data_IF_586918280488
#
_entry.id   IF_586918280488
#
_cell.length_a   1.000
_cell.length_b   1.000
_cell.length_c   1.000
_cell.angle_alpha   90.00
_cell.angle_beta   90.00
_cell.angle_gamma   90.00
#
_symmetry.space_group_name_H-M   'P 1'
#
loop_
_entity.id
_entity.type
_entity.pdbx_description
1 polymer ?
#
# COMPACT_ATOMS: atom_id res chain seq x y z
N UNK A 1 -79.40 -18.01 41.53
CA UNK A 1 -79.99 -16.33 40.92
C UNK A 1 -78.77 -15.78 39.99
N UNK A 2 -79.29 -15.98 38.80
CA UNK A 2 -78.82 -15.57 37.34
C UNK A 2 -77.71 -16.54 37.31
N UNK A 3 -77.66 -16.86 35.87
CA UNK A 3 -76.90 -16.79 34.53
C UNK A 3 -75.52 -16.20 34.51
N UNK A 4 -74.63 -16.69 33.70
CA UNK A 4 -74.81 -17.47 32.04
C UNK A 4 -73.33 -18.08 31.54
N UNK A 5 -73.14 -18.94 31.20
CA UNK A 5 -73.39 -19.32 29.95
C UNK A 5 -72.41 -18.31 28.97
N UNK A 6 -71.37 -18.68 28.08
CA UNK A 6 -70.76 -19.85 27.31
C UNK A 6 -69.12 -19.65 27.44
N UNK A 7 -68.53 -20.30 26.64
CA UNK A 7 -68.33 -21.45 25.34
C UNK A 7 -67.49 -22.76 25.47
N UNK A 8 -67.61 -22.94 24.58
CA UNK A 8 -65.92 -24.42 23.93
C UNK A 8 -64.76 -23.86 23.95
N UNK A 9 -63.34 -24.32 23.82
CA UNK A 9 -62.49 -25.05 22.92
C UNK A 9 -61.85 -26.03 23.58
N UNK A 10 -61.49 -27.15 22.97
CA UNK A 10 -61.02 -28.50 23.32
C UNK A 10 -59.38 -28.20 22.33
N UNK A 11 -58.31 -28.53 22.84
CA UNK A 11 -57.00 -29.36 22.66
C UNK A 11 -56.17 -30.65 23.52
N UNK A 12 -55.63 -31.11 22.58
CA UNK A 12 -55.12 -32.59 23.04
C UNK A 12 -53.97 -31.81 21.95
N UNK A 13 -52.53 -32.99 21.82
CA UNK A 13 -51.97 -33.38 23.07
C UNK A 13 -50.34 -32.70 23.58
N UNK A 14 -49.62 -32.96 24.51
CA UNK A 14 -48.39 -32.86 24.72
C UNK A 14 -47.45 -33.23 23.63
N UNK A 15 -46.70 -32.84 22.61
CA UNK A 15 -45.29 -33.14 21.87
C UNK A 15 -44.56 -32.06 21.24
N UNK A 16 -43.46 -31.49 21.48
CA UNK A 16 -42.35 -30.80 20.49
C UNK A 16 -41.43 -30.40 21.27
N UNK A 17 -41.86 -29.76 22.40
CA UNK A 17 -40.63 -29.03 24.02
C UNK A 17 -39.48 -29.33 23.81
N UNK A 18 -39.29 -30.85 23.24
CA UNK A 18 -37.63 -31.44 23.88
C UNK A 18 -37.28 -30.98 22.31
N UNK A 19 -37.66 -31.01 21.16
CA UNK A 19 -36.71 -30.60 20.07
C UNK A 19 -36.48 -29.28 19.93
N UNK A 20 -37.19 -28.24 20.41
CA UNK A 20 -37.00 -26.65 20.19
C UNK A 20 -35.65 -26.76 21.00
N UNK A 21 -35.96 -27.29 22.24
CA UNK A 21 -34.88 -27.07 23.44
C UNK A 21 -33.18 -27.96 22.79
N UNK A 22 -33.30 -29.08 21.75
CA UNK A 22 -32.06 -29.58 21.71
C UNK A 22 -31.86 -28.88 20.21
N UNK A 23 -32.36 -28.08 19.78
CA UNK A 23 -31.65 -26.96 18.73
C UNK A 23 -31.39 -25.37 19.70
N UNK A 24 -31.87 -25.12 20.27
CA UNK A 24 -31.39 -23.75 21.38
C UNK A 24 -30.14 -24.31 21.57
N UNK A 25 -30.06 -25.32 22.58
CA UNK A 25 -28.71 -25.73 22.94
C UNK A 25 -28.23 -26.16 21.89
N UNK A 26 -27.98 -26.40 20.87
CA UNK A 26 -26.97 -26.88 19.55
C UNK A 26 -26.95 -25.78 19.05
N UNK A 27 -27.52 -24.28 18.19
CA UNK A 27 -26.66 -23.03 18.10
C UNK A 27 -26.46 -22.50 19.08
N UNK A 28 -26.51 -22.46 20.19
CA UNK A 28 -25.65 -21.84 21.76
C UNK A 28 -24.47 -22.21 21.70
N UNK A 29 -24.21 -23.71 21.91
CA UNK A 29 -22.89 -24.33 21.54
C UNK A 29 -22.33 -24.25 19.76
N UNK A 30 -22.74 -23.86 19.25
CA UNK A 30 -22.50 -23.90 17.78
C UNK A 30 -21.65 -22.18 17.84
N UNK A 31 -22.73 -21.21 18.53
CA UNK A 31 -22.20 -19.90 18.65
C UNK A 31 -21.06 -19.77 19.65
N UNK A 32 -20.60 -20.29 21.03
CA UNK A 32 -20.16 -20.30 21.80
C UNK A 32 -18.61 -21.01 21.42
N UNK A 33 -18.67 -22.36 20.38
CA UNK A 33 -17.47 -22.72 20.32
C UNK A 33 -17.03 -21.60 18.80
N UNK A 34 -17.70 -21.07 17.81
CA UNK A 34 -17.20 -20.59 16.94
C UNK A 34 -16.81 -19.23 17.53
N UNK A 35 -17.07 -18.45 19.05
CA UNK A 35 -16.73 -17.26 19.69
C UNK A 35 -15.46 -18.13 19.96
N UNK A 36 -15.65 -18.87 21.00
CA UNK A 36 -13.97 -19.59 21.16
C UNK A 36 -13.19 -19.57 20.21
N UNK A 37 -13.39 -20.00 19.35
CA UNK A 37 -12.41 -20.58 17.66
C UNK A 37 -12.18 -19.29 17.32
N UNK A 38 -12.76 -18.39 16.79
CA UNK A 38 -12.16 -16.87 16.89
C UNK A 38 -11.29 -16.24 17.77
N UNK A 39 -11.80 -16.14 19.09
CA UNK A 39 -11.01 -15.59 19.94
C UNK A 39 -9.84 -16.34 20.21
N UNK A 40 -9.70 -17.58 19.70
CA UNK A 40 -8.11 -18.28 19.65
C UNK A 40 -7.58 -18.46 18.50
N UNK A 41 -8.08 -17.96 17.51
CA UNK A 41 -7.36 -17.26 16.68
C UNK A 41 -6.36 -16.09 16.80
N UNK A 42 -7.71 -15.52 17.21
CA UNK A 42 -7.11 -14.02 17.40
C UNK A 42 -6.20 -13.85 18.76
N UNK A 43 -5.95 -14.18 19.85
CA UNK A 43 -5.20 -14.75 20.72
C UNK A 43 -4.10 -15.81 20.39
N UNK A 44 -4.10 -16.46 19.41
CA UNK A 44 -3.00 -16.84 18.69
C UNK A 44 -1.88 -15.99 17.88
N UNK A 45 -2.61 -14.96 17.15
CA UNK A 45 -2.32 -14.04 16.31
C UNK A 45 -1.82 -12.91 17.49
N UNK A 46 -1.94 -12.58 17.64
CA UNK A 46 -1.90 -11.92 19.47
C UNK A 46 -0.33 -12.22 20.03
N UNK A 47 -0.64 -13.61 20.04
CA UNK A 47 0.64 -14.39 20.94
C UNK A 47 1.83 -14.32 19.48
N UNK A 48 1.43 -14.70 18.34
CA UNK A 48 2.78 -14.39 17.31
C UNK A 48 3.43 -13.11 17.48
N UNK A 49 2.46 -12.19 17.13
CA UNK A 49 2.54 -10.37 17.20
C UNK A 49 3.23 -10.17 18.41
N UNK A 50 2.94 -10.63 19.79
CA UNK A 50 3.47 -10.31 20.95
C UNK A 50 4.57 -11.36 21.07
N UNK A 51 5.00 -12.45 20.40
CA UNK A 51 6.38 -13.06 20.09
C UNK A 51 7.29 -12.42 19.71
N UNK A 52 7.11 -11.34 18.03
CA UNK A 52 7.75 -10.78 17.15
C UNK A 52 8.46 -9.65 18.25
N UNK A 53 7.43 -9.21 19.23
CA UNK A 53 7.41 -7.95 20.16
C UNK A 53 8.47 -8.45 21.30
N UNK A 54 8.47 -9.80 21.85
CA UNK A 54 8.87 -10.07 22.97
C UNK A 54 9.93 -10.87 23.11
N UNK A 55 10.39 -11.09 21.82
CA UNK A 55 11.91 -12.39 21.87
C UNK A 55 12.63 -11.67 22.64
N UNK A 56 12.73 -12.32 24.14
CA UNK A 56 13.91 -11.26 25.05
C UNK A 56 14.27 -10.27 25.08
N UNK A 57 14.02 -8.79 24.72
CA UNK A 57 14.87 -7.82 24.30
C UNK A 57 15.89 -7.20 25.60
N UNK A 58 16.71 -8.03 25.74
CA UNK A 58 18.42 -7.97 26.59
C UNK A 58 19.21 -9.44 26.62
N UNK A 59 18.93 -10.03 25.72
CA UNK A 59 19.16 -11.66 26.10
C UNK A 59 20.58 -11.74 25.36
N UNK A 60 21.94 -11.76 25.68
CA UNK A 60 22.59 -11.83 24.62
C UNK A 60 23.19 -13.62 24.77
N UNK A 61 22.49 -13.99 25.63
CA UNK A 61 22.79 -15.61 24.99
C UNK A 61 21.93 -16.57 24.40
N UNK A 62 20.85 -16.27 23.83
CA UNK A 62 20.15 -16.46 23.08
C UNK A 62 20.29 -15.85 21.17
N UNK A 63 21.98 -15.53 20.98
CA UNK A 63 22.10 -15.41 19.79
C UNK A 63 22.08 -16.95 18.48
N UNK A 64 20.64 -16.72 18.49
CA UNK A 64 20.09 -17.96 17.24
C UNK A 64 20.34 -17.02 15.93
N UNK A 65 20.80 -17.74 15.00
CA UNK A 65 21.58 -17.34 13.59
C UNK A 65 19.71 -17.08 12.91
N UNK A 66 19.77 -15.39 12.70
CA UNK A 66 18.28 -15.46 12.09
C UNK A 66 17.90 -16.00 11.16
N UNK A 67 18.91 -16.79 10.49
CA UNK A 67 18.25 -17.17 9.48
C UNK A 67 17.66 -18.25 9.68
N UNK A 68 18.54 -19.88 10.56
CA UNK A 68 18.10 -20.91 10.96
C UNK A 68 16.75 -20.59 11.78
N UNK A 69 16.48 -19.66 12.57
CA UNK A 69 15.04 -19.13 13.24
C UNK A 69 14.18 -18.88 12.22
N UNK A 70 14.05 -17.87 11.57
CA UNK A 70 13.29 -17.11 10.64
C UNK A 70 13.60 -17.03 9.36
N UNK A 71 14.00 -17.69 8.18
CA UNK A 71 14.02 -17.59 7.19
C UNK A 71 12.98 -18.49 6.72
N UNK A 72 11.88 -18.83 6.95
CA UNK A 72 10.22 -19.36 6.19
C UNK A 72 9.67 -17.81 6.51
N UNK A 73 9.90 -17.13 7.21
CA UNK A 73 8.98 -15.33 7.50
C UNK A 73 9.76 -14.78 6.48
N UNK A 74 10.91 -14.87 6.53
CA UNK A 74 12.12 -13.80 5.67
C UNK A 74 11.53 -14.03 3.97
N UNK A 75 11.70 -15.66 3.61
CA UNK A 75 11.79 -16.12 2.06
C UNK A 75 10.07 -15.92 2.18
N UNK A 76 9.04 -16.23 3.19
CA UNK A 76 7.76 -15.75 3.22
C UNK A 76 7.34 -14.24 2.53
N UNK A 77 7.85 -13.47 3.12
CA UNK A 77 7.71 -11.78 2.80
C UNK A 77 7.93 -11.36 1.54
N UNK A 78 9.56 -11.81 1.13
CA UNK A 78 9.84 -11.70 -0.28
C UNK A 78 9.50 -11.84 -1.15
N UNK A 79 8.58 -13.16 -1.33
CA UNK A 79 7.65 -14.16 -2.38
C UNK A 79 6.67 -12.79 -2.29
N UNK A 80 5.56 -12.66 -0.65
CA UNK A 80 4.89 -11.81 -1.12
C UNK A 80 4.78 -10.66 -1.64
N UNK A 81 5.75 -10.00 -1.79
CA UNK A 81 6.79 -8.54 -1.98
C UNK A 81 6.58 -8.76 -4.12
N UNK A 82 7.24 -9.96 -4.12
CA UNK A 82 7.35 -10.61 -5.54
C UNK A 82 6.26 -10.84 -5.75
N UNK A 83 5.08 -11.59 -5.52
CA UNK A 83 3.85 -11.81 -6.13
C UNK A 83 3.00 -11.02 -6.27
N UNK A 84 2.84 -10.21 -4.93
CA UNK A 84 2.06 -8.61 -5.24
C UNK A 84 2.62 -8.19 -6.81
N UNK A 85 4.33 -7.83 -6.48
CA UNK A 85 4.61 -6.73 -7.31
C UNK A 85 4.30 -7.87 -9.30
N UNK A 86 4.25 -8.57 -9.34
CA UNK A 86 3.76 -9.78 -10.43
C UNK A 86 2.13 -9.61 -10.78
N UNK A 87 1.37 -9.68 -9.52
CA UNK A 87 0.12 -9.46 -9.75
C UNK A 87 -0.67 -8.38 -10.87
N UNK A 88 0.14 -6.90 -10.17
CA UNK A 88 0.17 -5.53 -10.52
C UNK A 88 0.83 -5.75 -11.68
N UNK A 89 1.86 -6.07 -12.39
CA UNK A 89 2.29 -6.17 -13.37
C UNK A 89 0.99 -7.09 -14.37
N UNK A 90 0.93 -8.15 -14.31
CA UNK A 90 -0.31 -8.75 -14.86
C UNK A 90 -1.28 -8.00 -14.98
N UNK A 91 -2.04 -7.30 -14.16
CA UNK A 91 -3.10 -6.34 -14.05
C UNK A 91 -2.83 -5.00 -15.30
N UNK A 92 -1.50 -4.69 -14.75
CA UNK A 92 -1.07 -3.91 -15.88
C UNK A 92 -0.82 -4.01 -17.48
N UNK A 93 -0.70 -5.45 -17.43
CA UNK A 93 -0.52 -6.09 -18.86
C UNK A 93 -2.28 -6.09 -19.43
N UNK A 94 -3.00 -6.22 -18.74
CA UNK A 94 -4.50 -7.20 -19.30
C UNK A 94 -5.93 -5.38 -19.36
N UNK A 95 -5.15 -4.61 -18.51
CA UNK A 95 -5.84 -2.91 -18.94
C UNK A 95 -4.86 -2.05 -18.68
N UNK A 96 -3.98 -1.81 -19.84
CA UNK A 96 -3.57 -0.09 -19.83
C UNK A 96 -4.23 0.80 -19.80
N UNK A 97 -5.62 1.11 -19.60
CA UNK A 97 -6.12 1.99 -19.12
C UNK A 97 -5.98 2.92 -17.99
N UNK A 98 -6.09 1.35 -16.81
CA UNK A 98 -5.44 1.76 -15.32
C UNK A 98 -4.03 2.14 -14.85
N UNK A 99 -4.13 2.92 -14.28
CA UNK A 99 -2.73 3.66 -13.98
C UNK A 99 -2.64 2.85 -12.40
N UNK A 100 -1.95 1.46 -12.63
CA UNK A 100 -1.48 0.77 -11.58
C UNK A 100 -0.45 1.42 -10.76
N UNK A 101 0.40 1.56 -11.13
CA UNK A 101 2.11 1.91 -10.88
C UNK A 101 1.72 2.98 -9.25
N UNK A 102 0.99 3.96 -9.30
CA UNK A 102 0.83 4.57 -8.37
C UNK A 102 0.08 3.97 -7.06
N UNK A 103 -0.75 2.98 -7.44
CA UNK A 103 -1.05 1.88 -6.53
C UNK A 103 0.20 0.74 -5.54
N UNK A 104 0.85 0.26 -6.65
CA UNK A 104 1.27 -0.58 -5.91
C UNK A 104 2.73 0.90 -5.43
N UNK A 105 3.13 1.17 -5.81
CA UNK A 105 4.01 2.21 -5.19
C UNK A 105 3.93 2.63 -3.51
N UNK A 106 2.30 3.27 -3.74
CA UNK A 106 1.85 3.23 -2.13
C UNK A 106 1.70 2.22 -1.44
N UNK A 107 1.30 1.12 -1.88
CA UNK A 107 1.77 -0.08 -0.88
C UNK A 107 2.78 -1.05 -0.44
N UNK A 108 4.00 -0.82 -1.43
CA UNK A 108 5.19 -0.83 -1.23
C UNK A 108 5.76 0.33 0.28
N UNK A 109 5.41 1.85 -0.21
CA UNK A 109 5.37 2.83 0.83
C UNK A 109 4.75 2.68 2.23
N UNK A 110 3.76 1.75 1.85
CA UNK A 110 3.11 1.72 3.29
C UNK A 110 3.62 0.66 4.16
N UNK A 111 4.04 -0.38 3.46
CA UNK A 111 4.63 -1.62 3.97
C UNK A 111 5.72 -1.11 4.80
N UNK A 112 6.99 -0.28 4.13
CA UNK A 112 7.80 0.38 4.68
C UNK A 112 7.73 1.36 5.65
N UNK A 113 6.85 2.20 5.79
CA UNK A 113 6.43 3.24 6.51
C UNK A 113 6.01 2.40 8.27
N UNK A 114 5.41 1.14 7.93
CA UNK A 114 5.19 0.39 9.08
C UNK A 114 6.40 0.14 9.49
N UNK A 115 7.15 -0.44 9.33
CA UNK A 115 8.12 -1.66 9.28
C UNK A 115 9.47 -0.26 9.68
N UNK A 116 9.62 0.68 8.83
CA UNK A 116 10.48 2.18 9.41
C UNK A 116 10.06 2.60 10.77
N UNK A 117 9.01 2.36 11.32
CA UNK A 117 8.42 3.24 12.48
C UNK A 117 8.36 2.52 13.63
N UNK A 118 8.18 1.15 13.63
CA UNK A 118 8.53 0.29 14.83
C UNK A 118 10.02 -0.05 14.75
N UNK A 119 10.65 -0.22 13.56
CA UNK A 119 12.13 0.04 13.73
C UNK A 119 12.82 1.55 14.36
N UNK A 120 12.38 2.48 13.93
CA UNK A 120 12.30 3.62 15.01
C UNK A 120 12.23 3.74 16.50
N UNK A 121 10.86 3.08 16.57
CA UNK A 121 10.33 3.26 17.90
C UNK A 121 11.10 1.94 18.82
N UNK A 122 11.78 0.92 18.31
CA UNK A 122 11.83 0.04 18.93
C UNK A 122 13.59 -0.39 19.47
N UNK A 123 14.06 -0.47 18.01
CA UNK A 123 15.37 -0.37 18.13
C UNK A 123 16.66 0.18 17.56
N UNK A 124 15.81 1.65 16.93
CA UNK A 124 16.78 2.40 16.81
C UNK A 124 17.36 3.28 17.80
N UNK A 125 16.50 3.01 18.98
CA UNK A 125 17.18 3.33 20.52
C UNK A 125 18.23 3.01 20.82
N UNK A 126 18.90 1.67 20.43
CA UNK A 126 19.82 1.00 20.68
C UNK A 126 21.34 1.40 20.65
N UNK A 127 20.74 2.64 19.60
CA UNK A 127 22.22 3.19 18.81
C UNK A 127 21.64 4.74 18.48
N UNK A 128 22.27 5.44 19.83
CA UNK A 128 21.88 6.49 19.90
C UNK A 128 22.07 7.19 18.47
N UNK A 129 23.34 7.14 17.44
CA UNK A 129 23.62 7.97 16.26
C UNK A 129 22.62 7.54 15.32
N UNK A 130 21.97 6.47 15.74
CA UNK A 130 20.95 5.87 14.49
C UNK A 130 19.50 6.63 15.18
N UNK A 131 19.16 6.43 16.47
CA UNK A 131 17.92 7.30 17.07
C UNK A 131 17.55 8.12 16.64
N UNK A 132 18.45 9.46 16.71
CA UNK A 132 18.29 10.49 16.73
C UNK A 132 17.52 10.95 14.82
N UNK A 133 18.45 10.67 14.22
CA UNK A 133 18.52 10.65 12.58
C UNK A 133 17.36 9.97 12.54
N UNK A 134 16.65 8.51 12.69
CA UNK A 134 15.46 8.00 12.24
C UNK A 134 14.72 8.73 12.50
N UNK A 135 14.14 9.11 13.78
CA UNK A 135 12.90 9.95 14.08
C UNK A 135 13.14 11.22 13.32
N UNK A 136 13.96 12.33 12.81
CA UNK A 136 13.64 13.20 12.40
C UNK A 136 14.00 13.30 10.67
N UNK A 137 14.62 12.23 10.18
CA UNK A 137 13.45 11.82 9.03
C UNK A 137 12.53 11.57 8.73
N UNK A 138 11.78 10.58 9.74
CA UNK A 138 10.69 9.91 9.56
C UNK A 138 9.44 10.91 9.87
N UNK A 139 9.43 11.93 10.62
CA UNK A 139 8.75 12.85 11.20
C UNK A 139 8.49 13.86 10.21
N UNK A 140 9.63 14.33 9.94
CA UNK A 140 9.89 15.68 8.82
C UNK A 140 9.48 14.98 7.66
N UNK A 141 9.47 13.78 6.57
CA UNK A 141 9.27 13.72 5.32
C UNK A 141 7.97 12.81 5.58
N UNK A 142 7.19 13.20 6.52
CA UNK A 142 6.00 12.77 6.48
C UNK A 142 4.76 14.17 6.84
N UNK A 143 5.55 14.39 7.39
CA UNK A 143 4.62 15.81 7.96
C UNK A 143 4.86 16.87 6.24
N UNK A 144 5.50 16.90 6.07
CA UNK A 144 6.21 17.83 4.87
C UNK A 144 5.24 16.97 3.29
N UNK A 145 5.11 15.41 3.51
CA UNK A 145 4.50 14.99 1.93
C UNK A 145 3.04 15.53 2.47
N UNK A 146 2.79 15.53 3.37
CA UNK A 146 1.29 16.11 4.58
C UNK A 146 0.73 17.22 3.76
N UNK A 147 1.87 18.16 3.89
CA UNK A 147 1.56 19.73 3.64
C UNK A 147 1.39 19.82 2.26
N UNK A 148 2.39 19.22 1.30
CA UNK A 148 2.21 19.01 -0.07
C UNK A 148 0.82 18.41 -0.42
N UNK A 149 0.68 17.11 0.05
CA UNK A 149 -0.92 16.92 -0.34
C UNK A 149 -1.83 17.72 0.00
N UNK A 150 -2.10 18.12 1.17
CA UNK A 150 -2.94 19.48 1.18
C UNK A 150 -2.81 20.43 0.56
N UNK A 151 -1.75 21.34 0.20
CA UNK A 151 -1.68 21.92 -0.66
C UNK A 151 -2.00 22.04 -2.01
N UNK A 152 -2.17 21.12 -2.73
CA UNK A 152 -2.31 20.52 -3.90
C UNK A 152 -3.54 20.16 -4.06
N UNK A 153 -3.94 19.45 -3.14
CA UNK A 153 -5.33 19.57 -3.25
C UNK A 153 -6.44 20.56 -3.18
N UNK A 154 -5.90 21.59 -2.26
CA UNK A 154 -6.79 22.56 -2.40
C UNK A 154 -6.00 23.27 -3.48
N UNK A 155 -4.99 23.48 -4.25
CA UNK A 155 -4.69 24.16 -5.33
C UNK A 155 -5.66 24.12 -6.79
N UNK A 156 -5.62 22.37 -6.96
CA UNK A 156 -6.68 21.46 -7.74
C UNK A 156 -7.83 22.24 -8.04
N UNK A 157 -8.50 22.13 -6.53
CA UNK A 157 -10.33 22.31 -6.32
C UNK A 157 -10.15 23.57 -6.49
N UNK A 158 -9.36 24.40 -6.33
CA UNK A 158 -9.76 26.03 -6.63
C UNK A 158 -9.23 26.49 -8.24
N UNK A 159 -8.79 25.97 -8.85
CA UNK A 159 -8.21 25.88 -10.33
C UNK A 159 -9.10 25.08 -11.17
N UNK A 160 -9.56 23.74 -10.70
CA UNK A 160 -10.00 22.74 -12.07
C UNK A 160 -11.67 22.65 -11.29
N UNK A 161 -12.45 22.73 -11.99
CA UNK A 161 -13.82 22.58 -12.16
C UNK A 161 -14.74 21.76 -12.08
N UNK A 162 -13.77 20.49 -12.81
CA UNK A 162 -13.99 19.41 -13.35
C UNK A 162 -13.75 18.71 -11.96
N UNK A 163 -12.50 18.73 -10.96
CA UNK A 163 -11.98 18.40 -10.00
C UNK A 163 -13.03 18.65 -8.86
N UNK A 164 -13.04 20.26 -8.62
CA UNK A 164 -14.27 20.81 -8.24
C UNK A 164 -15.64 19.94 -8.00
N UNK A 165 -15.99 19.71 -8.56
CA UNK A 165 -17.31 18.44 -8.83
C UNK A 165 -16.92 17.27 -8.58
N UNK A 166 -16.07 16.62 -9.21
CA UNK A 166 -15.72 15.21 -8.67
C UNK A 166 -15.53 15.00 -6.76
N UNK A 167 -14.67 16.17 -6.50
CA UNK A 167 -14.32 16.27 -4.74
C UNK A 167 -15.34 16.99 -4.14
N UNK A 168 -16.96 16.73 -4.47
CA UNK A 168 -18.28 17.31 -3.98
C UNK A 168 -18.65 15.93 -4.21
N UNK A 169 -18.78 14.95 -5.32
CA UNK A 169 -19.48 14.03 -5.00
C UNK A 169 -18.35 12.99 -4.54
N UNK A 170 -17.24 13.26 -4.20
CA UNK A 170 -16.82 11.93 -3.73
C UNK A 170 -15.44 12.08 -2.20
N UNK A 171 -15.98 13.65 -1.70
CA UNK A 171 -15.39 14.45 -0.73
C UNK A 171 -15.01 13.51 0.49
N UNK A 172 -15.45 11.96 0.93
CA UNK A 172 -15.17 11.18 1.63
C UNK A 172 -13.69 10.45 1.36
N UNK A 173 -13.87 9.74 0.33
CA UNK A 173 -12.49 9.39 -0.66
C UNK A 173 -11.35 9.62 -0.83
N UNK A 174 -11.73 11.13 -1.05
CA UNK A 174 -10.84 12.41 -1.45
C UNK A 174 -10.21 12.73 -0.16
N UNK A 175 -10.61 13.16 0.78
CA UNK A 175 -10.17 12.62 2.48
C UNK A 175 -9.47 11.74 2.69
N UNK A 176 -9.93 10.59 2.33
CA UNK A 176 -9.03 9.67 3.00
C UNK A 176 -7.49 9.49 2.16
N UNK A 177 -7.75 9.58 1.32
CA UNK A 177 -6.11 9.35 0.59
C UNK A 177 -5.55 10.79 0.17
N UNK A 178 -6.19 11.94 0.70
CA UNK A 178 -5.14 12.83 0.95
C UNK A 178 -4.51 13.02 2.48
N UNK A 179 -5.10 12.26 3.68
CA UNK A 179 -4.44 12.17 4.54
C UNK A 179 -3.25 10.92 4.48
N UNK A 180 -3.85 10.10 3.76
CA UNK A 180 -2.82 9.08 3.17
C UNK A 180 -1.50 9.43 2.69
N UNK A 181 -1.77 10.97 2.03
CA UNK A 181 -0.28 11.34 2.16
C UNK A 181 0.95 11.94 2.65
N UNK A 182 0.86 11.45 4.26
CA UNK A 182 1.96 11.30 5.16
C UNK A 182 2.51 10.20 5.41
N UNK A 183 1.92 9.14 4.52
CA UNK A 183 2.34 7.72 4.29
C UNK A 183 3.55 7.81 2.93
N UNK A 184 2.36 8.52 2.13
CA UNK A 184 3.43 8.40 0.66
C UNK A 184 2.37 9.62 -0.18
N UNK A 185 3.26 10.45 -0.62
CA UNK A 185 2.19 11.69 -2.00
C UNK A 185 1.51 10.60 -2.95
N UNK A 186 1.99 9.47 -3.42
CA UNK A 186 1.44 8.70 -4.55
C UNK A 186 -0.05 7.95 -4.24
N UNK A 187 -0.36 8.06 -2.91
CA UNK A 187 -2.21 8.13 -1.99
C UNK A 187 -2.78 9.15 -2.40
N UNK A 188 -2.64 10.34 -3.50
CA UNK A 188 -2.72 11.45 -4.19
C UNK A 188 -3.68 10.66 -5.30
N UNK A 189 -2.63 10.15 -6.27
CA UNK A 189 -2.52 10.11 -8.10
C UNK A 189 -3.42 8.70 -7.86
N UNK A 190 -3.54 7.48 -6.76
CA UNK A 190 -4.39 6.42 -6.57
C UNK A 190 -5.98 6.84 -7.12
N UNK A 191 -6.68 8.45 -6.46
CA UNK A 191 -7.72 9.29 -6.74
C UNK A 191 -8.01 9.06 -8.34
N UNK A 192 -6.38 8.98 -9.73
CA UNK A 192 -6.79 9.04 -10.69
C UNK A 192 -6.70 7.80 -11.57
N UNK A 193 -6.39 6.53 -10.53
CA UNK A 193 -6.03 5.38 -11.06
C UNK A 193 -6.80 4.89 -11.86
N UNK A 194 -8.09 5.29 -12.04
CA UNK A 194 -9.05 4.83 -12.74
C UNK A 194 -9.45 2.94 -11.93
N UNK A 195 -8.91 2.16 -11.03
CA UNK A 195 -8.77 1.05 -10.64
C UNK A 195 -9.92 0.35 -10.41
N UNK A 196 -10.39 -0.98 -11.24
CA UNK A 196 -11.45 -1.29 -10.90
C UNK A 196 -12.76 -0.41 -11.78
N UNK A 197 -12.94 0.69 -12.43
CA UNK A 197 -13.90 1.31 -13.06
C UNK A 197 -14.60 2.13 -12.35
N UNK A 198 -14.18 2.23 -11.18
CA UNK A 198 -14.93 3.54 -9.69
C UNK A 198 -14.76 4.64 -10.44
N UNK A 199 -15.64 5.24 -10.23
CA UNK A 199 -16.30 7.28 -10.67
C UNK A 199 -15.18 7.51 -9.75
N UNK A 200 -14.98 6.95 -8.23
CA UNK A 200 -14.37 7.42 -7.25
C UNK A 200 -12.87 7.24 -6.74
N UNK A 201 -12.46 6.62 -8.26
CA UNK A 201 -10.71 6.46 -8.43
C UNK A 201 -10.52 6.81 -9.65
N UNK A 202 -11.27 7.80 -10.02
CA UNK A 202 -11.42 8.32 -11.73
C UNK A 202 -11.41 9.92 -11.70
N UNK A 203 -10.92 10.48 -10.57
CA UNK A 203 -10.25 12.20 -10.70
C UNK A 203 -9.83 12.54 -11.46
N UNK A 204 -10.21 13.65 -12.27
CA UNK A 204 -9.84 14.45 -12.96
C UNK A 204 -8.79 15.17 -13.09
N UNK A 205 -7.44 15.18 -12.82
CA UNK A 205 -6.30 15.98 -12.19
C UNK A 205 -5.87 16.40 -13.55
N UNK A 206 -5.27 17.58 -13.30
CA UNK A 206 -4.29 18.35 -14.39
C UNK A 206 -2.95 17.89 -14.25
N UNK A 207 -2.92 18.08 -15.32
CA UNK A 207 -1.01 17.56 -16.25
C UNK A 207 0.04 18.27 -14.66
N UNK A 208 -0.44 19.23 -14.51
CA UNK A 208 0.51 20.14 -13.63
C UNK A 208 -0.12 19.07 -12.32
N UNK A 209 -0.90 18.75 -11.38
CA UNK A 209 -0.87 18.11 -10.60
C UNK A 209 -0.02 16.71 -10.04
N UNK A 210 -0.39 15.95 -11.55
CA UNK A 210 0.53 14.78 -11.64
C UNK A 210 2.01 15.05 -11.77
N UNK A 211 2.31 15.70 -12.57
CA UNK A 211 3.70 16.50 -12.28
C UNK A 211 4.47 16.83 -11.18
N UNK A 212 3.58 17.93 -10.10
CA UNK A 212 4.13 18.01 -9.10
C UNK A 212 4.28 16.58 -7.72
N UNK A 213 2.81 15.84 -8.37
CA UNK A 213 3.11 14.72 -7.66
C UNK A 213 4.11 13.71 -7.41
N UNK A 214 4.79 13.53 -8.94
CA UNK A 214 6.02 12.81 -9.11
C UNK A 214 7.11 13.63 -9.34
N UNK A 215 7.41 15.35 -9.11
CA UNK A 215 8.58 15.63 -7.92
C UNK A 215 8.67 15.42 -6.94
N UNK A 216 7.87 15.47 -5.58
CA UNK A 216 7.46 15.48 -4.68
C UNK A 216 7.97 13.92 -4.18
N UNK A 217 6.97 13.08 -5.05
CA UNK A 217 7.79 11.94 -4.49
C UNK A 217 9.10 11.78 -4.84
N UNK A 218 9.77 12.30 -6.10
CA UNK A 218 11.20 12.21 -6.48
C UNK A 218 12.11 12.45 -5.04
N UNK A 219 11.82 13.95 -4.88
CA UNK A 219 12.47 14.67 -3.49
C UNK A 219 12.36 13.71 -2.42
N UNK A 220 11.10 13.22 -1.97
CA UNK A 220 10.53 12.50 -0.85
C UNK A 220 11.54 10.61 -0.57
N UNK A 221 11.45 9.98 -2.22
CA UNK A 221 12.98 9.19 -2.14
C UNK A 221 14.05 9.42 -1.83
N UNK A 222 14.87 10.81 -2.54
CA UNK A 222 15.94 10.92 -1.65
C UNK A 222 16.42 11.22 -0.41
N UNK A 223 15.22 11.87 -0.17
CA UNK A 223 15.17 12.58 1.54
C UNK A 223 15.14 11.65 2.50
N UNK A 224 14.09 10.75 2.43
CA UNK A 224 13.54 9.59 3.02
C UNK A 224 13.75 8.40 2.83
N UNK A 225 13.83 7.72 1.34
CA UNK A 225 13.34 6.33 1.53
C UNK A 225 15.60 6.37 1.41
N UNK A 226 15.83 7.02 0.83
CA UNK A 226 17.58 6.67 0.29
C UNK A 226 17.75 6.49 1.93
N UNK A 227 17.62 7.49 2.60
CA UNK A 227 18.59 7.95 3.98
C UNK A 227 18.45 6.90 4.75
N UNK A 228 16.93 6.10 4.99
CA UNK A 228 16.58 6.18 6.06
C UNK A 228 17.30 4.30 5.91
N UNK A 229 17.04 3.67 4.61
CA UNK A 229 18.16 2.78 3.90
C UNK A 229 19.74 2.95 4.20
N UNK A 230 20.03 4.01 4.13
CA UNK A 230 21.54 4.33 4.82
C UNK A 230 21.87 4.23 6.22
N UNK A 231 20.46 4.55 7.23
CA UNK A 231 20.13 4.48 8.40
C UNK A 231 20.18 2.79 8.87
N UNK A 232 19.45 2.20 8.17
CA UNK A 232 19.72 0.62 8.69
C UNK A 232 20.89 0.27 8.46
N UNK A 233 21.37 0.36 7.13
CA UNK A 233 23.00 -0.11 6.89
C UNK A 233 23.69 0.45 7.56
N UNK A 234 23.32 1.59 8.78
CA UNK A 234 24.46 2.15 9.78
C UNK A 234 24.19 0.91 10.87
N UNK A 235 22.78 0.98 11.11
CA UNK A 235 22.37 0.03 12.49
C UNK A 235 22.93 -1.40 12.23
N UNK A 236 23.20 -1.57 11.43
CA UNK A 236 23.16 -3.77 10.89
C UNK A 236 24.60 -3.49 10.87
N UNK A 237 25.56 -2.50 10.56
CA UNK A 237 27.15 -2.77 11.21
C UNK A 237 27.19 -2.47 12.68
N UNK A 238 26.13 -1.34 13.42
CA UNK A 238 26.32 -1.17 14.67
C UNK A 238 26.37 -2.18 15.50
N UNK A 239 25.28 -3.32 15.38
CA UNK A 239 25.15 -4.30 16.32
C UNK A 239 25.43 -5.50 16.30
N UNK A 240 25.86 -6.27 17.06
CA UNK A 240 26.32 -7.27 17.08
C UNK A 240 25.50 -8.61 16.88
N UNK A 241 24.24 -8.37 17.65
CA UNK A 241 22.64 -9.31 17.11
C UNK A 241 21.88 -8.42 16.55
N UNK A 242 21.11 -8.81 15.10
CA UNK A 242 20.21 -8.29 14.18
C UNK A 242 18.95 -8.78 14.45
N UNK A 243 17.76 -8.19 14.35
CA UNK A 243 16.70 -8.27 14.88
C UNK A 243 16.10 -8.70 13.37
N UNK A 244 14.52 -9.40 13.54
CA UNK A 244 13.46 -9.96 12.44
C UNK A 244 13.01 -8.36 11.99
N UNK A 245 12.59 -7.49 12.95
CA UNK A 245 12.06 -6.15 12.46
C UNK A 245 13.34 -5.63 11.55
N UNK A 246 14.16 -4.88 12.08
CA UNK A 246 15.39 -4.56 11.44
C UNK A 246 15.52 -5.17 10.02
N UNK A 247 15.74 -6.23 10.24
CA UNK A 247 15.88 -7.56 8.95
C UNK A 247 15.19 -6.84 7.66
N UNK A 248 13.38 -7.13 8.18
CA UNK A 248 12.43 -7.11 7.32
C UNK A 248 12.37 -5.32 6.81
N UNK A 249 12.48 -4.39 7.60
CA UNK A 249 12.41 -2.85 7.39
C UNK A 249 13.61 -2.91 6.22
N UNK A 250 15.06 -3.18 6.26
CA UNK A 250 16.01 -3.15 5.53
C UNK A 250 15.62 -3.97 4.48
N UNK A 251 14.58 -4.81 4.01
CA UNK A 251 14.48 -5.97 2.83
C UNK A 251 13.28 -4.47 2.18
N UNK A 252 12.38 -4.37 2.87
CA UNK A 252 11.37 -3.30 2.54
C UNK A 252 11.55 -1.87 2.12
N UNK A 253 13.02 -1.78 2.80
CA UNK A 253 13.14 -0.20 1.91
C UNK A 253 14.18 -0.61 0.92
N UNK A 254 15.00 -1.13 0.74
CA UNK A 254 15.40 -2.15 -0.47
C UNK A 254 14.40 -2.29 -2.00
N UNK A 255 13.31 -2.80 -1.56
CA UNK A 255 12.50 -3.03 -1.87
C UNK A 255 12.26 -1.61 -2.74
N UNK A 256 11.73 -0.38 -2.22
CA UNK A 256 10.80 0.65 -2.22
C UNK A 256 11.90 1.46 -2.91
N UNK A 257 13.09 1.26 -2.56
CA UNK A 257 14.16 2.10 -3.60
C UNK A 257 14.22 1.28 -4.95
N UNK A 258 14.64 -0.19 -4.99
CA UNK A 258 14.49 -0.52 -6.12
C UNK A 258 13.35 -0.48 -7.10
N UNK A 259 12.14 -0.48 -6.49
CA UNK A 259 11.19 -0.13 -7.31
C UNK A 259 10.96 1.13 -8.12
N UNK A 260 11.34 1.93 -6.80
CA UNK A 260 11.07 3.88 -7.51
C UNK A 260 12.01 4.33 -8.67
N UNK A 261 13.93 3.18 -8.24
CA UNK A 261 14.55 3.62 -9.10
C UNK A 261 14.41 3.04 -10.68
N UNK A 262 13.84 1.83 -10.61
CA UNK A 262 13.36 1.21 -11.93
C UNK A 262 12.32 1.87 -12.72
N UNK A 263 11.06 1.88 -11.79
CA UNK A 263 10.43 2.94 -12.19
C UNK A 263 10.79 4.54 -13.40
N UNK A 264 11.53 4.89 -12.85
CA UNK A 264 11.83 6.57 -12.91
C UNK A 264 12.81 6.27 -14.20
N UNK A 265 13.48 4.97 -14.31
CA UNK A 265 14.81 4.52 -15.10
C UNK A 265 13.74 4.22 -16.46
N UNK A 266 12.75 3.79 -15.93
CA UNK A 266 11.38 2.82 -17.24
C UNK A 266 11.11 4.28 -18.43
N UNK A 267 10.66 5.48 -17.01
CA UNK A 267 9.77 6.70 -17.64
C UNK A 267 11.20 7.48 -18.71
N UNK A 268 12.48 7.16 -18.36
CA UNK A 268 13.59 8.09 -18.72
C UNK A 268 14.01 7.47 -20.11
N UNK A 269 14.14 6.11 -20.38
CA UNK A 269 13.89 5.03 -21.52
C UNK A 269 13.03 5.57 -22.52
N UNK A 270 11.86 5.86 -21.97
CA UNK A 270 10.59 5.79 -22.84
C UNK A 270 10.59 7.43 -23.09
N UNK A 271 10.39 7.99 -22.52
CA UNK A 271 10.73 9.62 -22.90
C UNK A 271 11.48 10.07 -24.29
N UNK A 272 13.67 9.10 -23.70
CA UNK A 272 14.14 9.26 -24.54
C UNK A 272 14.19 8.67 -26.03
N UNK A 273 13.49 7.46 -25.78
CA UNK A 273 12.66 6.82 -27.34
C UNK A 273 12.01 6.97 -28.13
N UNK A 274 10.35 8.16 -27.21
CA UNK A 274 9.93 8.93 -28.11
C UNK A 274 10.28 10.01 -28.74
N UNK A 275 11.54 11.06 -28.22
CA UNK A 275 12.32 12.04 -28.69
C UNK A 275 13.20 11.94 -29.87
N UNK A 276 13.86 9.96 -29.87
CA UNK A 276 14.32 9.70 -30.79
C UNK A 276 13.90 9.35 -31.78
N UNK A 277 12.89 8.62 -31.60
CA UNK A 277 11.74 8.45 -33.21
C UNK A 277 11.28 9.87 -33.63
N UNK A 278 11.00 10.85 -33.00
CA UNK A 278 10.29 11.90 -33.46
C UNK A 278 11.31 13.07 -34.44
N UNK A 279 12.56 12.72 -33.85
CA UNK A 279 13.97 13.27 -34.50
C UNK A 279 14.13 12.54 -35.95
N UNK A 280 13.53 11.22 -35.87
CA UNK A 280 13.95 10.41 -37.62
C UNK A 280 12.76 10.24 -37.99
N UNK A 281 11.64 10.93 -37.67
CA UNK A 281 10.84 11.21 -38.92
C UNK A 281 10.50 13.19 -39.01
N UNK A 282 11.17 13.93 -38.13
CA UNK A 282 11.39 15.16 -38.50
C UNK A 282 12.54 14.99 -39.20
N UNK A 283 13.16 13.96 -39.82
CA UNK A 283 14.46 14.13 -41.01
C UNK A 283 13.81 13.19 -42.05
N UNK A 284 12.80 12.44 -42.27
CA UNK A 284 12.57 11.90 -43.05
C UNK A 284 11.60 12.40 -44.01
N UNK A 285 10.85 13.85 -43.71
CA UNK A 285 10.44 14.17 -44.56
C UNK A 285 11.19 15.47 -45.08
N UNK A 286 12.54 15.69 -44.90
CA UNK A 286 13.30 16.58 -44.97
C UNK A 286 13.63 16.27 -46.46
N UNK A 287 13.80 14.24 -46.85
CA UNK A 287 14.23 14.27 -47.89
C UNK A 287 13.54 14.49 -48.98
N UNK A 288 14.05 15.54 -50.08
CA UNK A 288 13.47 15.45 -51.17
C UNK A 288 12.68 14.61 -52.27
N UNK A 289 11.84 14.17 -52.10
CA UNK A 289 11.23 13.09 -53.17
C UNK A 289 11.99 13.11 -54.37
N UNK A 290 12.85 12.53 -54.36
CA UNK A 290 13.86 12.23 -56.26
C UNK A 290 12.78 11.59 -57.35
N UNK A 291 11.97 12.30 -57.94
CA UNK A 291 10.75 11.70 -58.85
C UNK A 291 11.55 11.60 -60.16
N UNK A 292 12.17 10.06 -59.86
CA UNK A 292 12.83 9.91 -61.30
C UNK A 292 11.53 9.34 -62.79
N UNK A 293 11.41 10.53 -63.07
CA UNK A 293 10.37 10.23 -64.64
C UNK A 293 11.18 9.05 -65.56
N UNK A 294 11.16 8.13 -65.49
CA UNK A 294 11.69 7.39 -66.80
C UNK A 294 10.65 7.41 -67.91
N UNK A 295 11.00 8.39 -68.54
CA UNK A 295 9.82 8.42 -70.00
C UNK A 295 10.86 8.16 -70.93
N UNK A 296 10.27 6.55 -71.49
CA UNK A 296 10.99 5.97 -72.63
C UNK A 296 9.96 6.11 -73.78
N UNK A 297 10.66 6.22 -75.07
CA UNK A 297 10.32 5.84 -76.70
C UNK A 297 9.62 7.14 -76.97
N UNK A 298 10.88 8.11 -77.80
CA UNK A 298 9.84 8.28 -79.43
C UNK A 298 11.82 8.89 -80.25
#
# INVERSE_FOLDING_TARGET
>A
MYHKECEDFKTPPKCDKAKDMSLEVGEENIVTNKSSMMENSIRSHLTVIAKMLNTNFWDPSKASDLWNDYYYIIIGFIAILVIMTLVFFAYSYKDPNTEVGPVLKFILSAINFVLNTLFTAYYAQAVESVYIPSCVILIASSVLKEAFGLYLIRKERNNNSYFFNWWRKHITIGRIFTLLSFVDIYSLEILSSKIGDRESLSAPYSKSIKTWIYWIGFAALIKKDISQFVIQVIYYNSVLHYDLIPLLSLISATAVVLFNGIWRIYLIIRYCFSKLYRRNSDKADDEPIVIFNSENDS
#
